data_IF_488938892315
#
_entry.id   IF_488938892315
#
_cell.length_a   1.000
_cell.length_b   1.000
_cell.length_c   1.000
_cell.angle_alpha   90.00
_cell.angle_beta   90.00
_cell.angle_gamma   90.00
#
_symmetry.space_group_name_H-M   'P 1'
#
loop_
_entity.id
_entity.type
_entity.pdbx_description
1 polymer ?
#
# COMPACT_ATOMS: atom_id res chain seq x y z
N UNK A 1 6.83 16.83 -30.10
CA UNK A 1 6.70 16.07 -28.68
C UNK A 1 7.57 17.45 -27.50
N UNK A 2 7.20 18.71 -27.27
CA UNK A 2 7.68 19.89 -26.25
C UNK A 2 7.40 19.44 -24.85
N UNK A 3 6.36 19.17 -25.08
CA UNK A 3 5.10 19.27 -23.32
C UNK A 3 5.40 18.53 -22.45
N UNK A 4 5.93 17.08 -22.42
CA UNK A 4 5.90 16.08 -21.31
C UNK A 4 6.54 16.19 -20.46
N UNK A 5 6.78 16.62 -19.43
CA UNK A 5 7.71 16.57 -18.14
C UNK A 5 8.21 14.93 -18.10
N UNK A 6 9.33 14.87 -18.19
CA UNK A 6 10.51 13.47 -18.30
C UNK A 6 10.22 13.22 -16.56
N UNK A 7 8.87 12.60 -16.38
CA UNK A 7 8.83 11.52 -15.34
C UNK A 7 9.90 10.76 -15.08
N UNK A 8 10.70 10.59 -13.86
CA UNK A 8 11.23 9.88 -13.43
C UNK A 8 10.91 8.36 -13.65
N UNK A 9 11.30 7.01 -14.59
CA UNK A 9 11.23 5.64 -14.73
C UNK A 9 12.15 4.95 -14.40
N UNK A 10 11.52 3.81 -13.68
CA UNK A 10 12.84 2.57 -13.88
C UNK A 10 12.21 1.50 -14.96
N UNK A 11 13.03 0.85 -15.43
CA UNK A 11 13.16 0.28 -16.27
C UNK A 11 13.87 -1.48 -15.79
N UNK A 12 13.21 -2.35 -15.99
CA UNK A 12 13.08 -3.78 -15.95
C UNK A 12 12.87 -4.22 -17.19
N UNK A 13 14.05 -5.30 -17.64
CA UNK A 13 14.01 -6.54 -18.41
C UNK A 13 13.91 -7.81 -18.25
N UNK A 14 13.39 -8.78 -18.94
CA UNK A 14 12.94 -10.40 -18.42
C UNK A 14 14.21 -10.85 -19.32
N UNK A 15 14.82 -11.77 -19.61
CA UNK A 15 15.60 -12.13 -20.28
C UNK A 15 15.24 -13.78 -20.82
N UNK A 16 15.95 -14.69 -21.75
CA UNK A 16 15.24 -15.96 -22.12
C UNK A 16 15.20 -17.24 -20.76
N UNK A 17 16.52 -16.43 -19.87
CA UNK A 17 16.09 -17.49 -18.65
C UNK A 17 15.31 -16.71 -17.71
N UNK A 18 14.76 -15.90 -17.76
CA UNK A 18 13.36 -15.47 -16.77
C UNK A 18 13.92 -15.20 -15.91
N UNK A 19 15.15 -14.24 -16.06
CA UNK A 19 15.50 -13.14 -14.92
C UNK A 19 15.24 -11.79 -15.49
N UNK A 20 15.02 -11.43 -14.09
CA UNK A 20 14.36 -9.78 -14.18
C UNK A 20 15.58 -8.79 -13.69
N UNK A 21 15.92 -8.33 -14.88
CA UNK A 21 17.64 -6.81 -14.28
C UNK A 21 16.94 -5.69 -14.49
N UNK A 22 17.19 -4.80 -14.06
CA UNK A 22 16.86 -3.48 -13.63
C UNK A 22 17.89 -2.84 -14.68
N UNK A 23 17.38 -2.08 -15.78
CA UNK A 23 18.08 -1.59 -16.82
C UNK A 23 18.50 -0.41 -16.36
N UNK A 24 20.22 -0.08 -15.79
CA UNK A 24 20.64 1.34 -15.89
C UNK A 24 20.86 2.41 -16.55
N UNK A 25 19.75 3.37 -16.10
CA UNK A 25 20.10 4.88 -16.84
C UNK A 25 20.99 4.98 -17.43
N UNK A 26 21.09 5.48 -18.91
CA UNK A 26 22.00 6.01 -19.67
C UNK A 26 22.32 4.37 -20.44
N UNK A 27 22.19 3.14 -20.52
CA UNK A 27 22.64 2.13 -21.05
C UNK A 27 21.90 2.27 -22.36
N UNK A 28 22.80 1.98 -23.53
CA UNK A 28 22.17 1.35 -24.44
C UNK A 28 21.18 -0.20 -24.62
N UNK A 29 20.31 -0.32 -24.68
CA UNK A 29 19.41 -2.01 -24.71
C UNK A 29 19.72 -2.32 -26.11
N UNK A 30 19.69 -3.29 -25.74
CA UNK A 30 19.97 -4.48 -26.76
C UNK A 30 18.54 -5.79 -27.36
N UNK A 31 17.52 -5.47 -27.74
CA UNK A 31 15.91 -6.26 -27.14
C UNK A 31 16.59 -7.94 -27.86
N UNK A 32 17.43 -8.43 -28.42
CA UNK A 32 17.61 -9.58 -28.36
C UNK A 32 17.81 -10.39 -27.20
N UNK A 33 17.09 -11.42 -26.92
CA UNK A 33 16.76 -12.34 -26.10
C UNK A 33 16.08 -11.88 -24.85
N UNK A 34 15.67 -10.65 -24.95
CA UNK A 34 14.28 -9.94 -24.15
C UNK A 34 13.21 -10.15 -24.55
N UNK A 35 12.56 -10.63 -23.34
CA UNK A 35 10.99 -11.62 -23.57
C UNK A 35 9.77 -10.29 -23.29
N UNK A 36 10.35 -9.73 -22.23
CA UNK A 36 9.37 -8.44 -21.63
C UNK A 36 10.22 -7.57 -21.07
N UNK A 37 9.45 -6.05 -21.21
CA UNK A 37 10.16 -4.72 -20.26
C UNK A 37 9.10 -4.14 -19.62
N UNK A 38 9.28 -4.13 -18.23
CA UNK A 38 8.44 -3.01 -17.25
C UNK A 38 8.77 -1.87 -16.64
N UNK A 39 7.92 -0.89 -17.30
CA UNK A 39 7.84 0.74 -17.07
C UNK A 39 7.54 1.10 -15.76
N UNK A 40 8.05 1.59 -14.53
CA UNK A 40 7.82 2.01 -13.66
C UNK A 40 7.95 3.29 -13.14
N UNK A 41 7.06 4.06 -12.86
CA UNK A 41 6.82 5.22 -12.19
C UNK A 41 7.48 5.39 -10.41
N UNK A 42 8.55 6.14 -10.64
CA UNK A 42 9.50 5.92 -9.28
C UNK A 42 8.61 6.18 -7.91
N UNK A 43 7.37 6.87 -8.07
CA UNK A 43 6.00 6.67 -7.33
C UNK A 43 5.35 5.78 -6.87
N UNK A 44 5.22 4.43 -8.13
CA UNK A 44 4.69 3.08 -7.57
C UNK A 44 5.53 2.80 -6.45
N UNK A 45 5.29 3.16 -5.58
CA UNK A 45 5.37 2.08 -3.80
C UNK A 45 4.41 0.71 -3.41
N UNK A 46 5.02 -0.40 -3.54
CA UNK A 46 4.52 -1.44 -3.58
C UNK A 46 4.69 -2.26 -4.49
N UNK A 47 5.71 -2.14 -5.63
CA UNK A 47 5.58 -3.04 -6.67
C UNK A 47 7.18 -3.68 -6.67
N UNK A 48 7.22 -4.84 -5.67
CA UNK A 48 8.77 -5.40 -5.92
C UNK A 48 8.71 -6.26 -7.37
N UNK A 49 9.35 -5.79 -8.59
CA UNK A 49 9.30 -6.27 -9.93
C UNK A 49 10.18 -7.89 -9.65
N UNK A 50 11.07 -7.38 -9.03
CA UNK A 50 12.36 -8.98 -8.51
C UNK A 50 11.12 -10.13 -8.30
N UNK A 51 9.94 -9.80 -7.47
CA UNK A 51 9.83 -11.03 -6.58
C UNK A 51 7.92 -11.25 -7.81
N UNK A 52 8.34 -10.12 -8.40
CA UNK A 52 6.70 -10.22 -9.33
C UNK A 52 6.71 -11.74 -10.55
N UNK A 53 5.58 -12.50 -10.21
CA UNK A 53 5.49 -13.68 -11.12
C UNK A 53 5.55 -13.22 -12.89
N UNK A 54 6.27 -13.46 -13.42
CA UNK A 54 5.80 -13.14 -15.03
C UNK A 54 5.10 -13.83 -15.40
N UNK A 55 4.09 -12.69 -15.79
CA UNK A 55 3.39 -12.89 -16.99
C UNK A 55 3.46 -12.83 -18.19
N UNK A 56 3.51 -13.79 -19.49
CA UNK A 56 4.10 -13.87 -20.60
C UNK A 56 2.51 -13.19 -21.47
N UNK A 57 2.65 -12.13 -22.02
CA UNK A 57 1.66 -12.06 -22.77
C UNK A 57 1.91 -12.40 -24.20
N UNK A 58 0.48 -13.15 -25.03
CA UNK A 58 1.02 -13.41 -25.99
C UNK A 58 0.66 -12.56 -27.45
N UNK A 59 0.29 -11.34 -27.18
CA UNK A 59 -0.61 -10.81 -27.56
C UNK A 59 -0.64 -9.24 -27.34
N UNK A 60 -0.05 -8.19 -28.99
CA UNK A 60 0.57 -6.66 -28.39
C UNK A 60 -0.82 -5.93 -29.13
N UNK A 61 -1.89 -5.75 -27.85
CA UNK A 61 -2.92 -4.68 -27.77
C UNK A 61 -3.94 -4.78 -26.64
N UNK A 62 -3.71 -5.63 -25.98
CA UNK A 62 -4.34 -6.12 -24.19
C UNK A 62 -3.97 -4.98 -23.39
N UNK A 63 -4.61 -3.63 -23.47
CA UNK A 63 -4.11 -2.72 -22.95
C UNK A 63 -5.21 -3.29 -21.41
N UNK A 64 -5.68 -3.63 -21.24
CA UNK A 64 -6.19 -4.77 -20.34
C UNK A 64 -5.95 -5.99 -19.80
N UNK A 65 -4.89 -6.92 -20.39
CA UNK A 65 -4.43 -7.63 -19.51
C UNK A 65 -2.76 -7.30 -18.26
N UNK A 66 -2.44 -5.92 -19.26
CA UNK A 66 -1.22 -5.93 -18.33
C UNK A 66 -2.06 -5.33 -17.16
N UNK A 67 -3.00 -4.55 -16.97
CA UNK A 67 -3.44 -3.77 -15.74
C UNK A 67 -4.04 -4.46 -14.70
N UNK A 68 -4.50 -6.35 -15.89
CA UNK A 68 -5.53 -7.09 -14.19
C UNK A 68 -4.73 -7.78 -13.51
N UNK A 69 -2.65 -7.85 -14.32
CA UNK A 69 -1.78 -8.54 -13.69
C UNK A 69 -1.22 -7.45 -12.44
N UNK A 70 -1.26 -6.15 -12.32
CA UNK A 70 -0.92 -5.54 -11.35
C UNK A 70 -1.54 -5.16 -9.99
N UNK A 71 -2.90 -6.31 -10.23
CA UNK A 71 -3.67 -6.52 -9.26
C UNK A 71 -3.88 -7.88 -8.53
N UNK A 72 -2.86 -8.53 -8.84
CA UNK A 72 -3.03 -10.03 -8.35
C UNK A 72 -4.32 -10.93 -8.80
N UNK A 73 -4.49 -10.67 -10.03
CA UNK A 73 -5.73 -11.41 -10.33
C UNK A 73 -5.71 -13.01 -10.33
N UNK A 74 -5.72 -13.73 -10.11
CA UNK A 74 -5.58 -15.07 -10.59
C UNK A 74 -6.49 -15.72 -11.51
N UNK A 75 -5.63 -15.84 -13.07
CA UNK A 75 -6.66 -15.96 -14.57
C UNK A 75 -6.27 -17.51 -14.45
N UNK A 76 -6.79 -18.14 -13.73
CA UNK A 76 -6.47 -19.78 -14.23
C UNK A 76 -7.40 -19.98 -15.76
N UNK A 77 -6.70 -20.11 -16.64
CA UNK A 77 -6.96 -21.32 -17.99
C UNK A 77 -5.94 -22.56 -17.77
N UNK A 78 -7.07 -23.83 -17.53
CA UNK A 78 -6.84 -24.90 -17.21
C UNK A 78 -5.53 -25.46 -18.78
N UNK A 79 -4.51 -26.33 -18.19
CA UNK A 79 -5.11 -27.42 -18.31
C UNK A 79 -3.77 -28.65 -18.23
N UNK A 80 -3.95 -29.39 -16.96
CA UNK A 80 -2.62 -30.46 -16.85
C UNK A 80 -1.68 -30.00 -16.76
N UNK A 81 -0.62 -30.15 -15.79
CA UNK A 81 0.57 -30.61 -14.98
C UNK A 81 1.09 -30.40 -13.88
N UNK A 82 1.42 -30.66 -12.98
CA UNK A 82 2.78 -31.00 -11.94
C UNK A 82 2.37 -30.82 -10.71
N UNK A 83 1.49 -32.03 -10.26
CA UNK A 83 0.64 -32.27 -8.79
C UNK A 83 1.88 -32.95 -7.43
N UNK A 84 3.49 -32.06 -7.72
CA UNK A 84 3.96 -32.80 -7.20
C UNK A 84 5.18 -31.62 -6.25
N UNK A 85 4.59 -30.18 -5.64
CA UNK A 85 5.88 -29.52 -5.34
C UNK A 85 4.96 -29.12 -3.88
N UNK A 86 3.48 -29.68 -3.87
CA UNK A 86 2.78 -28.76 -2.52
C UNK A 86 3.23 -29.09 -0.89
N UNK A 87 4.08 -30.30 -1.07
CA UNK A 87 4.35 -31.22 0.49
C UNK A 87 5.14 -30.26 1.73
N UNK A 88 5.70 -29.25 1.11
CA UNK A 88 7.09 -28.48 2.30
C UNK A 88 6.57 -27.17 2.69
N UNK A 89 5.38 -26.43 2.25
CA UNK A 89 5.26 -24.89 2.19
C UNK A 89 3.94 -24.96 3.95
N UNK A 90 3.47 -26.55 3.92
CA UNK A 90 2.08 -26.15 4.69
C UNK A 90 2.44 -25.77 6.27
N UNK A 91 3.76 -25.07 6.68
CA UNK A 91 3.44 -24.68 7.89
C UNK A 91 3.84 -23.51 8.45
N UNK A 92 3.79 -22.29 7.00
CA UNK A 92 3.90 -20.88 7.37
C UNK A 92 3.03 -19.92 6.12
N UNK A 93 1.92 -20.45 5.39
CA UNK A 93 0.85 -20.95 4.88
C UNK A 93 -0.52 -20.44 5.48
N UNK A 94 -0.73 -19.64 6.62
CA UNK A 94 -2.05 -19.51 6.98
C UNK A 94 -2.76 -18.24 6.96
N UNK A 95 -1.87 -17.21 6.40
CA UNK A 95 -2.16 -15.60 6.68
C UNK A 95 -2.40 -14.91 5.51
N UNK A 96 -2.45 -16.13 4.55
CA UNK A 96 -2.58 -15.00 2.94
C UNK A 96 -3.90 -15.46 2.78
N UNK A 97 -5.01 -16.10 2.60
CA UNK A 97 -6.23 -16.22 2.62
C UNK A 97 -7.66 -14.96 2.89
N UNK A 98 -7.02 -13.80 2.45
CA UNK A 98 -7.57 -12.71 1.91
C UNK A 98 -7.73 -12.41 0.40
N UNK A 99 -8.26 -13.28 -0.36
CA UNK A 99 -10.03 -13.00 -0.60
C UNK A 99 -10.08 -12.00 -2.07
N UNK A 100 -9.82 -13.00 -2.99
CA UNK A 100 -10.15 -12.40 -4.23
C UNK A 100 -11.87 -11.81 -4.15
N UNK A 101 -12.55 -11.95 -3.51
CA UNK A 101 -13.33 -11.20 -3.10
C UNK A 101 -13.59 -9.60 -3.85
N UNK A 102 -14.08 -8.93 -4.69
CA UNK A 102 -14.29 -7.80 -5.03
C UNK A 102 -14.23 -7.23 -4.06
N UNK A 103 -14.61 -5.15 -4.12
CA UNK A 103 -14.52 -4.36 -3.14
C UNK A 103 -15.53 -4.55 -2.35
N UNK A 104 -15.13 -4.68 -0.97
CA UNK A 104 -16.41 -4.94 0.07
C UNK A 104 -17.64 -4.02 -0.33
N UNK A 105 -18.75 -4.80 -0.91
CA UNK A 105 -20.09 -4.12 -1.26
C UNK A 105 -20.52 -3.49 0.09
N UNK A 106 -21.10 -2.31 0.22
CA UNK A 106 -21.45 -1.73 1.84
C UNK A 106 -23.08 -1.24 1.25
N UNK A 107 -23.58 -1.94 -0.22
CA UNK A 107 -24.90 -1.66 -0.50
C UNK A 107 -25.55 -2.70 0.12
N UNK A 108 -26.86 -1.58 1.45
CA UNK A 108 -27.29 -1.80 2.05
C UNK A 108 -26.70 -2.05 3.65
N UNK A 109 -25.67 -1.53 3.60
CA UNK A 109 -25.24 -1.38 5.14
C UNK A 109 -26.18 -0.04 5.67
N UNK A 110 -25.92 0.86 6.67
CA UNK A 110 -26.29 1.50 7.28
C UNK A 110 -24.45 2.39 7.73
N UNK A 111 -24.72 3.55 7.79
CA UNK A 111 -23.77 4.43 8.05
C UNK A 111 -22.98 4.12 9.35
N UNK A 112 -23.53 3.86 10.58
CA UNK A 112 -22.64 3.04 11.78
C UNK A 112 -21.89 1.72 11.21
N UNK A 113 -22.49 1.20 10.66
CA UNK A 113 -22.37 -0.16 10.31
C UNK A 113 -20.79 -0.10 9.53
N UNK A 114 -20.87 0.69 8.59
CA UNK A 114 -19.80 0.56 8.04
C UNK A 114 -18.76 1.37 8.42
N UNK A 115 -18.89 2.80 9.21
CA UNK A 115 -17.91 3.20 9.46
C UNK A 115 -16.79 2.45 11.25
N UNK A 116 -18.19 1.53 11.45
CA UNK A 116 -17.23 0.67 12.41
C UNK A 116 -16.48 -0.47 11.53
N UNK A 117 -16.52 -0.89 10.42
CA UNK A 117 -15.77 -1.25 9.42
C UNK A 117 -14.64 -0.82 9.14
N UNK A 118 -14.60 0.47 9.04
CA UNK A 118 -13.60 1.69 9.07
C UNK A 118 -12.84 1.62 10.11
N UNK A 119 -13.07 1.68 11.41
CA UNK A 119 -12.64 1.60 12.62
C UNK A 119 -11.70 0.39 12.87
N UNK A 120 -12.31 -0.86 12.34
CA UNK A 120 -12.10 -2.23 12.39
C UNK A 120 -11.10 -2.57 11.83
N UNK A 121 -11.00 -2.15 10.35
CA UNK A 121 -9.93 -2.05 9.48
C UNK A 121 -8.54 -1.18 9.96
N UNK A 122 -8.99 -0.28 10.44
CA UNK A 122 -7.86 0.57 11.06
C UNK A 122 -7.45 0.44 12.09
N UNK A 123 -7.94 -0.54 12.91
CA UNK A 123 -7.53 -1.22 14.29
C UNK A 123 -6.60 -2.36 13.72
N UNK A 124 -6.95 -2.89 12.90
CA UNK A 124 -6.10 -4.13 11.84
C UNK A 124 -4.81 -3.48 11.32
N UNK A 125 -4.76 -2.21 10.93
CA UNK A 125 -3.64 -1.94 10.21
C UNK A 125 -3.95 -2.17 8.88
N UNK A 126 -5.12 -2.41 8.20
CA UNK A 126 -5.21 -2.26 6.68
C UNK A 126 -6.08 -1.07 6.55
N UNK A 127 -5.43 -0.04 6.11
CA UNK A 127 -5.47 1.13 5.98
C UNK A 127 -6.12 1.47 4.31
N UNK A 128 -5.97 0.21 3.17
CA UNK A 128 -6.69 0.77 2.27
C UNK A 128 -8.40 0.40 2.58
N UNK A 129 -7.93 -0.66 3.27
CA UNK A 129 -9.55 -0.90 3.98
C UNK A 129 -10.72 -0.33 4.71
N UNK A 130 -9.71 0.46 5.28
CA UNK A 130 -10.36 1.65 6.23
C UNK A 130 -10.36 2.76 5.11
N UNK A 131 -9.63 3.22 4.48
CA UNK A 131 -10.18 4.02 3.71
C UNK A 131 -10.97 4.47 2.94
N UNK A 132 -11.52 3.13 2.17
CA UNK A 132 -12.52 2.41 1.11
C UNK A 132 -13.92 2.62 2.14
N UNK A 133 -14.09 1.69 2.85
CA UNK A 133 -14.88 2.07 4.35
C UNK A 133 -15.71 3.51 4.40
N UNK A 134 -14.36 4.60 5.00
CA UNK A 134 -14.78 5.77 5.65
C UNK A 134 -15.33 6.28 4.35
N UNK A 135 -14.41 6.32 3.28
CA UNK A 135 -15.01 7.06 2.19
C UNK A 135 -16.75 6.52 1.86
N UNK A 136 -17.14 5.59 1.86
CA UNK A 136 -18.23 4.96 1.82
C UNK A 136 -19.07 5.33 2.78
N UNK A 137 -18.81 5.70 3.93
CA UNK A 137 -19.56 5.98 5.34
C UNK A 137 -20.13 7.41 4.73
N UNK A 138 -18.80 8.18 4.33
CA UNK A 138 -18.76 9.55 3.58
C UNK A 138 -19.94 10.01 2.57
N UNK A 139 -19.52 9.56 1.45
CA UNK A 139 -20.81 9.02 0.45
C UNK A 139 -22.24 8.64 0.94
N UNK A 140 -22.27 7.72 2.14
CA UNK A 140 -23.51 7.47 2.61
C UNK A 140 -24.21 8.69 2.83
N UNK A 141 -23.77 9.29 4.06
CA UNK A 141 -23.89 10.17 4.89
C UNK A 141 -23.69 12.38 4.54
N UNK A 142 -22.79 12.03 4.29
CA UNK A 142 -22.36 13.34 4.31
C UNK A 142 -21.78 13.91 5.69
N UNK A 143 -21.50 12.85 6.48
CA UNK A 143 -20.94 13.35 7.87
C UNK A 143 -18.91 13.74 7.86
N UNK A 144 -18.96 15.19 8.16
CA UNK A 144 -17.53 15.29 7.47
C UNK A 144 -16.29 14.30 8.47
N UNK A 145 -16.65 13.63 10.24
CA UNK A 145 -15.93 12.64 10.37
C UNK A 145 -15.40 11.61 10.02
N UNK A 146 -16.21 11.08 8.82
CA UNK A 146 -16.29 10.09 8.07
C UNK A 146 -14.73 10.39 6.78
N UNK A 147 -15.44 11.79 6.24
CA UNK A 147 -14.60 12.16 5.08
C UNK A 147 -12.95 12.53 5.95
N UNK A 148 -13.16 13.07 6.83
CA UNK A 148 -12.05 13.69 7.71
C UNK A 148 -11.45 12.50 8.05
N UNK A 149 -11.58 10.89 8.21
CA UNK A 149 -10.74 9.56 8.50
C UNK A 149 -10.83 9.41 7.37
N UNK A 150 -11.40 9.15 6.02
CA UNK A 150 -10.95 8.89 4.97
C UNK A 150 -9.60 9.36 4.60
N UNK A 151 -9.31 10.76 4.45
CA UNK A 151 -8.39 11.57 4.06
C UNK A 151 -7.19 11.24 5.04
N UNK A 152 -7.25 10.90 6.91
CA UNK A 152 -6.49 10.53 7.13
C UNK A 152 -5.65 9.20 6.76
N UNK A 153 -6.74 8.52 6.48
CA UNK A 153 -6.04 7.15 5.86
C UNK A 153 -4.74 6.88 4.31
N UNK A 154 -5.42 8.38 3.92
CA UNK A 154 -4.19 8.23 3.15
C UNK A 154 -2.85 8.70 3.94
N UNK A 155 -2.53 9.58 4.42
CA UNK A 155 -1.77 9.73 5.29
C UNK A 155 -0.69 8.48 5.63
N UNK A 156 -1.78 7.73 6.35
CA UNK A 156 -1.31 6.26 6.76
C UNK A 156 -0.91 5.24 5.83
N UNK A 157 -1.13 5.33 4.37
CA UNK A 157 -0.36 4.82 3.28
C UNK A 157 0.42 5.50 2.54
N UNK A 158 1.10 6.71 3.24
CA UNK A 158 2.10 7.27 2.41
C UNK A 158 1.74 7.87 1.01
N UNK A 159 0.36 8.60 0.97
CA UNK A 159 -0.04 9.28 -0.01
C UNK A 159 -0.07 10.36 0.31
N UNK A 160 0.84 11.31 0.64
CA UNK A 160 0.35 12.58 1.07
C UNK A 160 -0.61 13.64 -0.33
N UNK A 161 -0.17 13.16 -1.15
CA UNK A 161 -1.12 13.98 -2.71
C UNK A 161 -2.39 14.12 -1.98
N UNK A 162 -2.91 12.42 -2.44
CA UNK A 162 -4.66 12.13 -2.47
C UNK A 162 -4.84 12.62 -1.09
N UNK A 163 -4.15 12.98 0.14
CA UNK A 163 -4.88 13.17 1.16
C UNK A 163 -4.59 15.10 0.69
N UNK A 164 -3.99 15.21 0.54
CA UNK A 164 -3.76 16.46 0.31
C UNK A 164 -5.74 17.29 -0.74
N UNK A 165 -5.93 16.66 -1.59
CA UNK A 165 -6.78 16.45 -2.70
C UNK A 165 -8.34 16.21 -1.80
N UNK A 166 -8.23 14.80 -1.08
CA UNK A 166 -9.37 14.95 -0.14
C UNK A 166 -9.89 16.07 1.07
N UNK A 167 -8.38 16.42 1.68
CA UNK A 167 -8.71 17.49 2.78
C UNK A 167 -9.62 19.20 1.70
N UNK A 168 -8.74 19.34 0.98
CA UNK A 168 -9.47 20.31 0.04
C UNK A 168 -10.53 20.12 -0.62
N UNK A 169 -11.17 19.14 -0.72
CA UNK A 169 -12.38 19.07 -1.06
C UNK A 169 -13.21 19.20 0.23
N UNK A 170 -13.19 18.55 1.35
CA UNK A 170 -14.18 18.69 2.12
C UNK A 170 -14.16 20.24 2.77
N UNK A 171 -13.06 20.97 2.76
CA UNK A 171 -13.14 22.60 3.37
C UNK A 171 -13.94 23.25 1.87
N UNK A 172 -14.11 22.90 0.90
CA UNK A 172 -14.43 23.64 -0.32
C UNK A 172 -16.27 22.63 0.23
N UNK A 173 -16.70 21.82 0.23
CA UNK A 173 -18.01 21.39 0.57
C UNK A 173 -18.85 22.14 1.26
N UNK A 174 -17.78 22.47 2.28
CA UNK A 174 -18.36 23.02 3.52
C UNK A 174 -19.09 22.22 4.68
N UNK A 175 -19.89 22.44 5.39
CA UNK A 175 -20.36 21.84 6.52
C UNK A 175 -19.45 21.42 7.52
N UNK A 176 -18.52 21.57 7.33
CA UNK A 176 -18.10 21.53 8.68
C UNK A 176 -18.03 22.58 10.18
N UNK A 177 -17.65 22.08 11.13
CA UNK A 177 -17.91 23.19 12.37
C UNK A 177 -16.33 24.10 12.16
N UNK A 178 -16.19 25.06 13.15
CA UNK A 178 -14.98 25.65 13.31
C UNK A 178 -13.63 24.52 13.85
N UNK A 179 -14.08 23.84 14.22
CA UNK A 179 -13.01 22.81 15.00
C UNK A 179 -12.80 21.65 13.97
N UNK A 180 -13.57 21.40 13.37
CA UNK A 180 -13.28 20.39 12.26
C UNK A 180 -12.63 21.43 11.14
N UNK A 181 -12.84 22.21 10.61
CA UNK A 181 -12.25 23.53 9.73
C UNK A 181 -10.76 23.55 10.42
N UNK A 182 -11.07 23.84 11.42
CA UNK A 182 -9.57 23.96 12.36
C UNK A 182 -7.82 23.23 11.77
N UNK A 183 -9.28 21.71 12.03
CA UNK A 183 -8.75 20.61 11.90
C UNK A 183 -8.14 19.85 11.08
N UNK A 184 -8.87 20.19 9.81
CA UNK A 184 -8.56 19.81 8.62
C UNK A 184 -7.52 20.50 7.90
N UNK A 185 -7.42 22.15 8.34
CA UNK A 185 -6.27 22.92 7.43
C UNK A 185 -5.18 22.26 8.62
N UNK A 186 -4.87 22.07 9.70
CA UNK A 186 -4.04 21.77 10.36
C UNK A 186 -3.55 20.31 9.82
N UNK A 187 -4.06 19.63 9.49
CA UNK A 187 -3.87 18.31 8.38
C UNK A 187 -3.15 18.61 7.51
N UNK A 188 -4.36 19.15 6.44
CA UNK A 188 -3.45 19.19 5.01
C UNK A 188 -2.47 20.40 5.12
N UNK A 189 -1.90 21.06 5.92
CA UNK A 189 -0.13 21.98 6.22
C UNK A 189 0.41 20.79 6.59
N UNK A 190 0.41 19.89 7.14
CA UNK A 190 1.32 18.62 7.24
C UNK A 190 1.21 17.95 6.13
N UNK A 191 0.32 17.08 5.45
CA UNK A 191 0.53 16.94 4.33
C UNK A 191 0.84 17.29 3.01
N UNK A 192 0.88 18.62 3.11
CA UNK A 192 2.17 19.39 1.46
C UNK A 192 3.32 19.74 2.56
N UNK A 193 3.54 19.44 3.86
CA UNK A 193 4.69 19.76 3.96
C UNK A 193 5.49 18.00 3.81
N UNK A 194 4.73 17.00 4.19
CA UNK A 194 5.16 15.93 3.71
C UNK A 194 5.75 16.06 2.17
N UNK A 195 4.67 16.83 1.35
CA UNK A 195 5.07 16.87 -0.02
C UNK A 195 6.64 17.51 -0.51
N UNK A 196 6.34 18.14 0.07
CA UNK A 196 7.57 18.93 0.62
C UNK A 196 8.82 19.15 0.41
N UNK A 197 8.90 18.83 1.62
CA UNK A 197 10.15 17.96 2.31
C UNK A 197 9.93 16.01 2.89
N UNK A 198 10.24 15.34 1.41
CA UNK A 198 10.03 13.91 1.99
C UNK A 198 11.09 13.50 3.37
N UNK A 199 12.36 13.92 2.70
CA UNK A 199 13.31 13.66 4.05
C UNK A 199 12.90 13.65 5.30
N UNK A 200 12.24 14.89 5.42
CA UNK A 200 12.12 15.26 6.86
C UNK A 200 10.86 14.42 7.65
N UNK A 201 10.04 13.89 6.64
CA UNK A 201 8.54 13.26 6.69
C UNK A 201 8.91 11.88 7.17
N UNK A 202 9.92 11.24 6.16
CA UNK A 202 10.86 9.91 6.40
C UNK A 202 11.40 9.95 8.12
N UNK A 203 11.90 10.55 8.25
CA UNK A 203 12.67 10.67 9.60
C UNK A 203 11.74 10.74 10.98
N UNK A 204 10.74 11.60 10.75
CA UNK A 204 9.63 11.69 11.79
C UNK A 204 8.86 10.81 11.74
N UNK A 205 8.76 9.78 10.87
CA UNK A 205 8.40 8.55 10.92
C UNK A 205 9.18 7.63 12.00
N UNK A 206 10.56 7.56 11.38
CA UNK A 206 11.32 6.44 11.96
C UNK A 206 11.57 6.69 13.10
N UNK A 207 11.36 8.41 13.84
CA UNK A 207 11.43 8.92 15.09
C UNK A 207 10.18 8.29 16.08
N UNK A 208 9.29 8.32 15.60
CA UNK A 208 7.57 7.67 15.82
C UNK A 208 8.09 6.12 16.13
N UNK A 209 8.74 5.72 14.74
CA UNK A 209 8.91 4.37 15.17
C UNK A 209 9.62 3.73 16.41
N UNK A 210 10.76 4.18 16.26
CA UNK A 210 11.84 4.79 18.11
C UNK A 210 10.95 4.61 18.98
N UNK A 211 10.39 5.53 19.34
CA UNK A 211 9.42 5.76 20.23
C UNK A 211 8.62 4.81 20.69
N UNK A 212 8.14 4.55 20.03
CA UNK A 212 7.01 2.80 20.24
C UNK A 212 7.91 1.87 20.59
N UNK A 213 8.68 1.56 19.95
CA UNK A 213 9.60 0.38 20.25
C UNK A 213 10.55 0.42 21.63
N UNK A 214 10.58 1.54 22.37
CA UNK A 214 11.11 2.13 23.67
C UNK A 214 9.81 1.92 24.50
N UNK A 215 9.07 2.33 24.39
CA UNK A 215 7.77 2.21 25.02
C UNK A 215 7.49 1.05 25.28
N UNK A 216 7.51 0.25 24.54
CA UNK A 216 6.86 -1.38 24.36
C UNK A 216 7.85 -2.08 25.13
N UNK A 217 9.43 -2.10 25.00
CA UNK A 217 10.30 -2.55 26.12
C UNK A 217 10.57 -1.99 27.36
N UNK A 218 10.12 -0.57 27.83
CA UNK A 218 9.87 0.23 28.90
C UNK A 218 8.92 -0.94 29.95
N UNK A 219 7.50 -0.89 29.24
CA UNK A 219 6.43 -1.96 29.31
C UNK A 219 6.55 -3.30 29.51
N UNK A 220 7.53 -4.10 29.11
CA UNK A 220 7.93 -5.63 29.48
C UNK A 220 8.81 -5.46 30.64
N UNK A 221 7.99 -6.03 32.00
CA UNK A 221 8.50 -6.11 33.49
C UNK A 221 9.39 -7.62 33.56
N UNK A 222 9.84 -8.22 32.24
CA UNK A 222 10.37 -9.32 32.58
C UNK A 222 11.30 -10.22 32.14
N UNK A 223 12.83 -9.75 32.29
CA UNK A 223 14.12 -10.61 32.67
C UNK A 223 14.61 -10.56 33.27
N UNK A 224 13.81 -11.36 34.61
CA UNK A 224 14.47 -11.79 36.21
C UNK A 224 16.06 -12.11 35.39
N UNK A 225 16.90 -11.43 35.85
CA UNK A 225 18.62 -12.08 35.55
C UNK A 225 18.45 -13.16 35.85
N UNK A 226 18.67 -14.37 34.89
CA UNK A 226 19.08 -15.67 35.21
C UNK A 226 20.17 -15.65 36.10
N UNK A 227 19.96 -15.94 37.38
CA UNK A 227 21.50 -16.10 37.85
C UNK A 227 21.51 -17.42 37.46
N UNK A 228 23.39 -17.35 37.01
CA UNK A 228 23.81 -18.34 37.14
C UNK A 228 24.19 -18.55 38.03
N UNK A 229 23.95 -19.74 39.07
CA UNK A 229 24.07 -20.79 40.16
C UNK A 229 25.22 -21.46 39.90
N UNK A 230 26.64 -21.05 39.60
CA UNK A 230 27.59 -21.80 39.32
C UNK A 230 27.97 -22.84 41.08
N UNK A 231 27.15 -23.96 40.47
CA UNK A 231 27.32 -25.21 41.39
C UNK A 231 28.78 -25.58 41.48
N UNK A 232 29.58 -25.70 42.35
CA UNK A 232 30.87 -26.03 42.44
C UNK A 232 30.91 -27.25 43.13
N UNK A 233 31.32 -28.66 42.33
CA UNK A 233 31.38 -29.91 43.38
C UNK A 233 33.08 -30.00 42.50
#
# INVERSE_FOLDING_TARGET
LGNVAKLPVAIYTNDESSRVRPVPVGTDLTFEGILAVAVIGIYASGLDVISMQLNLFQQTGEKLGAALSLDGADVRASSEGLSTVTSRLSARSNRESISSAGPPSFSGMLYEEIFEVGHAANNMGDFVAAHTAFAAAYEKSGRAESGISAANMQLKLDRPFDAIEEYEALLKDGGLSQDESDFVEARLAKAREAVADPEKAEAARFEKYLRKDNAERALSPTGSPKVLSTEMG
#
